data_IF_306675360469
#
_entry.id   IF_306675360469
#
_cell.length_a   1.000
_cell.length_b   1.000
_cell.length_c   1.000
_cell.angle_alpha   90.00
_cell.angle_beta   90.00
_cell.angle_gamma   90.00
#
_symmetry.space_group_name_H-M   'P 1'
#
loop_
_entity.id
_entity.type
_entity.pdbx_description
1 polymer ?
#
# COMPACT_ATOMS: atom_id res chain seq x y z
N UNK A 1 -22.60 -7.66 0.76
CA UNK A 1 -21.03 -8.48 0.63
C UNK A 1 -20.17 -7.23 -0.26
N UNK A 2 -20.26 -6.68 -1.04
CA UNK A 2 -19.45 -5.42 -1.92
C UNK A 2 -18.97 -4.47 -1.24
N UNK A 3 -19.93 -3.89 -0.07
CA UNK A 3 -19.43 -2.29 0.60
C UNK A 3 -18.29 -3.65 1.44
N UNK A 4 -18.56 -4.23 2.41
CA UNK A 4 -17.58 -4.85 3.16
C UNK A 4 -16.29 -4.72 2.89
N UNK A 5 -16.30 -5.52 1.40
CA UNK A 5 -14.75 -5.90 1.01
C UNK A 5 -14.19 -4.58 0.75
N UNK A 6 -15.19 -3.32 0.30
CA UNK A 6 -14.14 -1.97 -0.18
C UNK A 6 -13.24 -1.36 1.10
N UNK A 7 -14.49 -1.37 2.48
CA UNK A 7 -14.10 -1.45 3.68
C UNK A 7 -12.82 -2.00 3.75
N UNK A 8 -12.80 -2.98 3.85
CA UNK A 8 -11.36 -3.50 4.33
C UNK A 8 -10.50 -2.99 3.33
N UNK A 9 -10.55 -3.06 2.06
CA UNK A 9 -9.21 -2.61 1.40
C UNK A 9 -9.13 -1.35 2.09
N UNK A 10 -9.75 -0.37 2.17
CA UNK A 10 -9.50 0.93 2.57
C UNK A 10 -8.60 0.99 3.66
N UNK A 11 -9.24 0.26 4.82
CA UNK A 11 -8.57 -0.18 6.13
C UNK A 11 -7.00 -0.45 5.69
N UNK A 12 -7.03 -2.00 5.15
CA UNK A 12 -5.88 -2.38 4.75
C UNK A 12 -5.15 -1.45 4.56
N UNK A 13 -5.21 -0.39 3.37
CA UNK A 13 -4.12 0.53 2.71
C UNK A 13 -4.26 1.30 3.61
N UNK A 14 -4.81 2.45 4.35
CA UNK A 14 -4.36 2.86 5.64
C UNK A 14 -3.70 2.52 6.51
N UNK A 15 -3.69 1.37 6.98
CA UNK A 15 -3.12 0.91 8.22
C UNK A 15 -1.45 0.37 7.29
N UNK A 16 -1.61 -0.04 6.73
CA UNK A 16 -0.22 -0.18 5.79
C UNK A 16 0.61 1.07 5.37
N UNK A 17 0.11 2.12 5.18
CA UNK A 17 1.00 3.51 4.85
C UNK A 17 0.82 4.14 6.54
N UNK A 18 0.31 3.81 7.21
CA UNK A 18 0.37 3.97 8.72
C UNK A 18 1.54 3.07 9.32
N UNK A 19 2.08 1.85 9.14
CA UNK A 19 3.16 0.83 9.53
C UNK A 19 4.17 1.46 8.59
N UNK A 20 3.92 1.97 7.74
CA UNK A 20 5.58 2.41 6.75
C UNK A 20 5.85 3.77 7.26
N UNK A 21 5.05 5.07 7.65
CA UNK A 21 4.84 6.05 8.32
C UNK A 21 5.89 5.81 9.47
N UNK A 22 5.41 4.49 10.00
CA UNK A 22 6.17 4.27 11.70
C UNK A 22 7.51 4.09 11.60
N UNK A 23 7.76 3.19 10.52
CA UNK A 23 9.50 2.56 9.92
C UNK A 23 10.33 3.69 10.18
N UNK A 24 10.39 5.26 10.40
CA UNK A 24 11.40 6.05 9.93
C UNK A 24 11.32 6.50 11.80
N UNK A 25 10.94 5.71 12.66
CA UNK A 25 11.26 6.09 13.95
C UNK A 25 11.70 4.68 14.85
N UNK A 26 12.63 4.31 15.18
CA UNK A 26 12.88 2.94 15.42
C UNK A 26 12.47 3.09 17.21
N UNK A 27 12.10 3.74 17.76
CA UNK A 27 11.19 3.58 19.17
C UNK A 27 9.34 3.11 18.80
N UNK A 28 9.22 3.45 17.89
CA UNK A 28 7.54 3.11 16.89
C UNK A 28 7.88 1.44 16.57
N UNK A 29 9.15 1.17 15.65
CA UNK A 29 9.18 -0.29 15.32
C UNK A 29 8.81 -1.55 16.49
N UNK A 30 9.91 -0.77 17.38
CA UNK A 30 9.61 -1.80 18.53
C UNK A 30 8.75 -1.85 19.16
N UNK A 31 7.53 -0.65 19.66
CA UNK A 31 6.28 -0.62 19.76
C UNK A 31 5.26 -2.01 19.93
N UNK A 32 5.12 -2.50 20.80
CA UNK A 32 3.65 -3.95 20.87
C UNK A 32 2.31 -3.81 19.89
N UNK A 33 1.78 -2.64 19.45
CA UNK A 33 0.49 -2.49 18.71
C UNK A 33 1.27 -1.80 17.39
N UNK A 34 2.59 -1.94 16.81
CA UNK A 34 3.57 -1.58 15.74
C UNK A 34 3.76 -3.20 15.31
N UNK A 35 4.40 -3.97 16.31
CA UNK A 35 4.54 -5.53 15.78
C UNK A 35 3.35 -6.44 15.82
N UNK A 36 2.42 -6.16 16.23
CA UNK A 36 1.23 -6.50 16.27
C UNK A 36 0.40 -6.31 14.46
N UNK A 37 0.49 -4.87 14.38
CA UNK A 37 -0.19 -4.28 13.46
C UNK A 37 0.89 -4.94 12.41
N UNK A 38 1.96 -5.07 12.24
CA UNK A 38 2.90 -5.73 11.12
C UNK A 38 2.39 -7.54 11.07
N UNK A 39 2.25 -7.97 11.87
CA UNK A 39 1.71 -9.32 12.13
C UNK A 39 0.46 -9.93 11.38
N UNK A 40 -0.89 -8.84 11.49
CA UNK A 40 -1.91 -8.61 10.84
C UNK A 40 -1.74 -8.30 9.44
N UNK A 41 -1.34 -7.53 8.97
CA UNK A 41 -0.73 -6.82 7.87
C UNK A 41 -0.32 -8.21 6.62
N UNK A 42 1.10 -8.96 7.87
CA UNK A 42 1.41 -10.33 6.72
C UNK A 42 0.39 -11.33 6.50
N UNK A 43 -0.25 -11.38 7.59
CA UNK A 43 -1.34 -12.69 7.31
C UNK A 43 -2.34 -11.99 6.18
N UNK A 44 -3.01 -11.09 6.15
CA UNK A 44 -3.29 -9.62 4.53
C UNK A 44 -2.24 -10.36 3.21
N UNK A 45 -1.59 -9.96 3.85
CA UNK A 45 -0.32 -10.35 2.98
C UNK A 45 -0.49 -12.14 1.93
N UNK A 46 -0.52 -12.80 3.04
CA UNK A 46 -0.32 -14.62 2.57
C UNK A 46 -2.16 -14.50 2.07
N UNK A 47 -2.75 -14.07 2.51
CA UNK A 47 -4.33 -14.12 1.73
C UNK A 47 -4.31 -13.55 0.47
N UNK A 48 -3.07 -12.35 0.01
CA UNK A 48 -3.84 -12.13 -1.21
C UNK A 48 -4.32 -10.50 -1.12
N UNK A 49 -5.14 -10.23 -0.10
CA UNK A 49 -6.01 -9.36 0.03
C UNK A 49 -5.28 -8.12 0.42
N UNK A 50 -3.88 -7.81 1.00
CA UNK A 50 -3.28 -7.17 1.03
C UNK A 50 -3.20 -6.63 -0.31
N UNK A 51 -2.84 -7.33 -1.19
CA UNK A 51 -2.43 -6.89 -2.41
C UNK A 51 -3.41 -5.86 -3.30
N UNK A 52 -4.34 -6.80 -3.69
CA UNK A 52 -5.75 -6.49 -3.97
C UNK A 52 -6.23 -5.38 -3.51
N UNK A 53 -5.96 -4.96 -2.03
CA UNK A 53 -6.53 -3.41 -1.62
C UNK A 53 -5.63 -2.51 -1.91
N UNK A 54 -4.10 -3.22 -1.70
CA UNK A 54 -3.10 -1.95 -2.40
C UNK A 54 -3.08 -1.08 -4.00
N UNK A 55 -3.19 -2.66 -4.83
CA UNK A 55 -3.73 -2.22 -5.99
C UNK A 55 -4.54 -1.37 -6.55
N UNK A 56 -5.83 -1.18 -5.76
CA UNK A 56 -6.81 -0.75 -5.67
C UNK A 56 -6.98 0.79 -5.11
N UNK A 57 -6.18 0.96 -4.26
CA UNK A 57 -5.39 1.91 -3.95
C UNK A 57 -5.08 2.93 -4.82
N UNK A 58 -4.01 2.52 -5.10
CA UNK A 58 -2.92 2.79 -6.45
C UNK A 58 -3.95 3.17 -7.70
N UNK A 59 -4.62 2.03 -8.20
CA UNK A 59 -5.96 2.34 -9.14
C UNK A 59 -6.82 3.50 -9.09
N UNK A 60 -7.14 3.71 -7.97
CA UNK A 60 -7.89 4.62 -7.62
C UNK A 60 -7.42 6.11 -7.82
N UNK A 61 -5.82 5.94 -7.12
CA UNK A 61 -4.86 7.30 -7.29
C UNK A 61 -4.63 7.56 -8.64
N UNK A 62 -4.51 6.73 -9.44
CA UNK A 62 -3.83 7.13 -10.96
C UNK A 62 -5.37 7.42 -11.47
N UNK A 63 -6.44 7.06 -11.33
CA UNK A 63 -7.71 7.34 -12.13
C UNK A 63 -8.03 8.59 -11.59
N UNK A 64 -7.75 9.09 -10.01
CA UNK A 64 -7.88 10.21 -9.42
C UNK A 64 -7.32 11.37 -10.52
N UNK A 65 -8.12 12.54 -10.92
CA UNK A 65 -7.48 13.77 -11.66
C UNK A 65 -7.25 14.58 -10.17
N UNK A 66 -6.55 13.92 -9.27
CA UNK A 66 -5.21 14.78 -8.48
C UNK A 66 -4.58 15.32 -9.05
N UNK A 67 -3.80 16.69 -8.87
CA UNK A 67 -2.30 17.45 -9.63
C UNK A 67 -1.69 16.42 -8.88
N UNK A 68 -1.52 16.45 -7.44
CA UNK A 68 -0.41 16.05 -7.10
C UNK A 68 -0.14 14.05 -7.35
N UNK A 69 -0.96 13.57 -7.83
CA UNK A 69 -0.53 12.40 -8.17
C UNK A 69 0.14 13.04 -9.98
N UNK A 70 -0.46 13.22 -10.50
CA UNK A 70 0.35 13.95 -11.79
C UNK A 70 1.94 14.16 -11.78
N UNK A 71 1.90 15.22 -10.65
CA UNK A 71 3.24 15.49 -10.11
C UNK A 71 4.24 14.42 -9.63
N UNK A 72 3.37 13.29 -8.35
CA UNK A 72 4.28 12.32 -8.23
C UNK A 72 4.39 11.52 -9.68
N UNK A 73 3.55 11.08 -10.56
CA UNK A 73 3.96 10.26 -11.95
C UNK A 73 4.95 10.88 -12.46
N UNK A 74 4.99 12.31 -12.84
CA UNK A 74 6.21 12.77 -13.30
C UNK A 74 7.69 12.71 -12.69
N UNK A 75 7.55 12.87 -11.40
CA UNK A 75 8.51 12.67 -10.68
C UNK A 75 9.05 11.30 -10.36
N UNK A 76 8.52 10.11 -10.89
CA UNK A 76 9.28 9.42 -10.82
C UNK A 76 9.20 8.34 -12.28
N UNK A 77 9.78 9.42 -13.47
CA UNK A 77 9.60 9.49 -14.27
C UNK A 77 8.73 8.36 -15.30
N UNK A 78 7.48 8.34 -14.45
CA UNK A 78 6.89 7.25 -15.01
C UNK A 78 6.09 8.04 -16.50
N UNK A 79 6.11 7.19 -17.51
CA UNK A 79 5.49 7.77 -18.55
C UNK A 79 3.83 7.15 -18.32
N UNK A 80 3.21 8.15 -18.76
CA UNK A 80 2.01 8.04 -19.30
C UNK A 80 1.61 6.49 -19.64
N UNK A 81 2.15 5.96 -20.58
CA UNK A 81 1.49 4.41 -20.79
C UNK A 81 1.84 3.03 -19.42
N UNK A 82 2.30 4.15 -17.76
CA UNK A 82 1.93 3.28 -17.16
C UNK A 82 0.71 3.31 -16.62
N UNK A 83 0.16 4.12 -16.90
CA UNK A 83 -1.57 3.74 -17.16
C UNK A 83 -1.74 2.64 -17.34
N UNK A 84 -1.02 1.59 -17.84
CA UNK A 84 -1.59 0.44 -17.79
C UNK A 84 -1.65 -0.70 -16.86
N UNK A 85 -0.72 -0.13 -15.85
CA UNK A 85 -1.07 -1.05 -14.58
C UNK A 85 0.44 -1.69 -13.70
N UNK A 86 0.40 -0.80 -12.76
CA UNK A 86 1.85 -1.61 -12.14
C UNK A 86 1.79 -2.99 -12.28
N UNK A 87 3.21 -3.59 -12.36
CA UNK A 87 2.95 -4.71 -12.57
C UNK A 87 2.81 -5.38 -11.39
N UNK A 88 2.29 -6.67 -10.94
CA UNK A 88 1.57 -7.28 -9.82
C UNK A 88 3.09 -7.52 -8.29
N UNK A 89 3.97 -8.06 -9.54
CA UNK A 89 5.63 -7.76 -8.87
C UNK A 89 5.95 -6.45 -8.10
N UNK A 90 5.65 -5.45 -8.44
CA UNK A 90 5.63 -4.18 -8.19
C UNK A 90 5.25 -3.53 -7.30
N UNK A 91 3.72 -4.36 -7.14
CA UNK A 91 3.00 -3.83 -5.86
C UNK A 91 3.58 -4.67 -4.43
N UNK A 92 3.94 -5.78 -5.15
CA UNK A 92 4.28 -6.92 -4.00
C UNK A 92 5.87 -6.85 -3.58
N UNK A 93 6.88 -6.12 -4.37
CA UNK A 93 7.65 -5.04 -3.81
C UNK A 93 7.62 -3.95 -2.94
N UNK A 94 6.74 -3.22 -3.46
CA UNK A 94 6.32 -1.83 -2.65
C UNK A 94 5.79 -2.61 -1.41
N UNK A 95 5.21 -3.60 -1.35
CA UNK A 95 4.60 -4.26 -0.25
C UNK A 95 5.44 -4.70 0.73
N UNK A 96 6.21 -5.34 0.41
CA UNK A 96 7.48 -5.96 1.13
C UNK A 96 7.92 -4.81 2.09
N UNK A 97 8.74 -3.89 0.71
CA UNK A 97 9.55 -2.59 1.76
C UNK A 97 8.76 -2.22 2.72
N UNK A 98 7.59 -1.80 2.76
CA UNK A 98 6.77 -0.70 3.53
C UNK A 98 5.98 -1.85 4.70
N UNK A 99 6.52 -3.64 4.66
CA UNK A 99 6.27 -4.17 5.81
C UNK A 99 7.87 -4.04 6.52
N UNK A 100 8.77 -4.15 6.22
CA UNK A 100 10.28 -3.82 6.41
C UNK A 100 10.90 -5.25 6.32
N UNK A 101 10.27 -6.16 5.28
CA UNK A 101 11.13 -7.64 5.18
C UNK A 101 12.01 -7.74 3.71
N UNK A 102 12.52 -6.51 3.61
CA UNK A 102 14.07 -6.05 3.30
C UNK A 102 15.06 -7.22 3.21
#
# INVERSE_FOLDING_TARGET
MKKNKKQLHEALAVLLTKLSSARDNPLLMDNYAVKALRTVLLEYKESGELHEAYKEQIQSTLESDNPWVAMMMKSIGADPTIKNGMTDEAIDGMIDSMLGND
#
